data_IF_795514023781
#
_entry.id   IF_795514023781
#
_cell.length_a   1.000
_cell.length_b   1.000
_cell.length_c   1.000
_cell.angle_alpha   90.00
_cell.angle_beta   90.00
_cell.angle_gamma   90.00
#
_symmetry.space_group_name_H-M   'P 1'
#
loop_
_entity.id
_entity.type
_entity.pdbx_description
1 polymer ?
#
# COMPACT_ATOMS: atom_id res chain seq x y z
N UNK A 1 -9.84 4.59 -8.12
CA UNK A 1 -8.66 3.85 -7.73
C UNK A 1 -8.19 4.19 -6.48
N UNK A 2 -8.12 5.74 -6.94
CA UNK A 2 -7.63 6.44 -5.17
C UNK A 2 -8.56 6.16 -4.01
N UNK A 3 -10.01 5.92 -4.13
CA UNK A 3 -10.61 5.71 -3.11
C UNK A 3 -10.00 4.61 -2.51
N UNK A 4 -10.20 3.17 -3.10
CA UNK A 4 -8.99 2.03 -2.65
C UNK A 4 -7.72 2.11 -2.05
N UNK A 5 -6.78 3.26 -2.37
CA UNK A 5 -5.75 3.35 -2.15
C UNK A 5 -5.63 4.23 -0.72
N UNK A 6 -6.50 4.99 -0.74
CA UNK A 6 -6.67 5.89 0.76
C UNK A 6 -7.48 4.80 1.70
N UNK A 7 -8.22 3.91 1.64
CA UNK A 7 -8.89 2.57 2.23
C UNK A 7 -8.10 2.22 2.85
N UNK A 8 -6.92 1.99 2.37
CA UNK A 8 -5.25 0.79 2.13
C UNK A 8 -4.91 1.34 3.82
N UNK A 9 -4.44 2.62 3.29
CA UNK A 9 -4.16 3.68 4.02
C UNK A 9 -4.81 4.00 5.82
N UNK A 10 -5.55 4.36 5.37
CA UNK A 10 -7.10 4.34 6.68
C UNK A 10 -6.70 2.97 7.24
N UNK A 11 -7.05 1.80 6.66
CA UNK A 11 -6.72 0.48 7.73
C UNK A 11 -5.46 0.00 8.14
N UNK A 12 -4.40 0.95 7.61
CA UNK A 12 -3.36 0.34 7.67
C UNK A 12 -2.79 0.92 8.88
N UNK A 13 -3.10 1.99 8.86
CA UNK A 13 -2.95 2.92 10.49
C UNK A 13 -4.31 2.64 11.84
N UNK A 14 -5.80 2.25 11.67
CA UNK A 14 -6.60 1.96 11.99
C UNK A 14 -6.03 0.73 13.15
N UNK A 15 -5.38 -0.67 11.85
CA UNK A 15 -4.81 -1.37 12.29
C UNK A 15 -3.39 -2.07 13.59
N UNK A 16 -2.88 -0.88 12.82
CA UNK A 16 -1.32 -0.69 13.67
C UNK A 16 -1.56 -0.35 14.74
N UNK A 17 -2.34 1.01 15.07
CA UNK A 17 -2.62 2.21 16.19
C UNK A 17 -3.35 0.67 17.38
N UNK A 18 -3.92 0.26 16.93
CA UNK A 18 -4.93 -0.79 17.61
C UNK A 18 -4.19 -2.02 18.49
N UNK A 19 -3.31 -2.57 17.39
CA UNK A 19 -2.21 -3.71 17.86
C UNK A 19 -0.88 -3.28 18.74
N UNK A 20 -0.89 -1.63 18.48
CA UNK A 20 0.51 -0.92 19.25
C UNK A 20 -0.28 -0.43 20.59
N UNK A 21 -1.58 -0.53 20.90
CA UNK A 21 -2.21 0.48 22.33
C UNK A 21 -1.94 -1.18 22.66
N UNK A 22 -2.65 -2.59 22.00
CA UNK A 22 -2.54 -3.56 22.79
C UNK A 22 -1.54 -4.17 23.37
N UNK A 23 -0.41 -3.97 22.87
CA UNK A 23 0.85 -4.12 23.65
C UNK A 23 1.04 -3.23 24.42
N UNK A 24 1.14 -2.03 24.18
CA UNK A 24 1.78 -1.21 24.95
C UNK A 24 0.76 -1.84 26.31
N UNK A 25 -0.45 -2.15 26.58
CA UNK A 25 -1.32 -2.11 27.82
C UNK A 25 -1.09 -3.71 28.15
N UNK A 26 -0.55 -4.91 27.38
CA UNK A 26 -0.25 -6.22 28.32
C UNK A 26 1.37 -5.76 28.54
N UNK A 27 1.88 -5.42 28.10
CA UNK A 27 3.56 -4.47 28.70
C UNK A 27 3.34 -4.34 30.19
N UNK A 28 2.44 -3.31 30.37
CA UNK A 28 2.32 -2.30 31.59
C UNK A 28 1.80 -3.12 32.54
N UNK A 29 1.07 -4.30 32.28
CA UNK A 29 0.74 -4.98 33.04
C UNK A 29 1.35 -6.08 34.08
N UNK A 30 2.69 -6.26 34.00
CA UNK A 30 3.60 -7.19 34.16
C UNK A 30 3.48 -8.57 33.91
N UNK A 31 2.97 -8.83 32.68
CA UNK A 31 2.72 -9.62 31.90
C UNK A 31 4.28 -10.47 31.06
N UNK A 32 4.72 -11.68 30.72
CA UNK A 32 5.90 -11.60 30.34
C UNK A 32 6.16 -10.71 29.40
N UNK A 33 7.74 -9.96 29.24
CA UNK A 33 8.29 -9.21 28.28
C UNK A 33 8.80 -10.06 27.01
N UNK A 34 8.41 -11.12 27.24
CA UNK A 34 9.10 -11.88 25.58
C UNK A 34 7.88 -12.08 25.13
N UNK A 35 6.34 -11.84 25.57
CA UNK A 35 5.82 -12.35 25.02
C UNK A 35 4.60 -10.81 23.95
N UNK A 36 5.00 -9.70 25.03
CA UNK A 36 5.04 -8.17 24.13
C UNK A 36 5.57 -8.35 23.02
N UNK A 37 6.91 -8.65 22.62
CA UNK A 37 7.98 -7.98 21.90
C UNK A 37 7.56 -9.15 20.71
N UNK A 38 6.92 -10.36 20.86
CA UNK A 38 6.21 -11.24 19.90
C UNK A 38 4.99 -10.80 18.98
N UNK A 39 4.54 -10.21 19.94
CA UNK A 39 3.05 -9.02 19.33
C UNK A 39 3.24 -8.34 18.55
N UNK A 40 4.42 -7.12 18.99
CA UNK A 40 4.49 -5.75 18.41
C UNK A 40 4.56 -6.30 16.64
N UNK A 41 5.65 -7.40 16.21
CA UNK A 41 5.51 -8.12 15.06
C UNK A 41 4.23 -8.39 14.34
N UNK A 42 3.32 -8.60 15.12
CA UNK A 42 2.18 -8.67 14.16
C UNK A 42 1.52 -7.24 13.57
N UNK A 43 2.03 -6.47 13.93
CA UNK A 43 1.71 -4.98 13.31
C UNK A 43 2.99 -4.67 11.95
N UNK A 44 3.38 -5.88 11.93
CA UNK A 44 3.94 -5.72 10.29
C UNK A 44 3.47 -6.29 9.10
N UNK A 45 2.17 -7.16 9.87
CA UNK A 45 1.21 -7.67 8.63
C UNK A 45 0.38 -6.90 7.99
N UNK A 46 -0.74 -6.42 8.70
CA UNK A 46 -1.30 -5.10 8.06
C UNK A 46 -0.73 -3.91 6.68
N UNK A 47 0.53 -3.57 7.36
CA UNK A 47 1.62 -3.11 7.22
C UNK A 47 1.87 -3.33 5.28
N UNK A 48 3.02 -4.78 5.39
CA UNK A 48 2.73 -5.73 4.54
C UNK A 48 1.87 -5.65 3.69
N UNK A 49 0.63 -6.20 3.78
CA UNK A 49 -0.54 -6.47 2.79
C UNK A 49 -0.90 -5.75 2.28
N UNK A 50 -1.19 -4.75 3.31
CA UNK A 50 -2.18 -3.12 2.74
C UNK A 50 -0.86 -2.13 1.84
N UNK A 51 -0.12 -2.29 2.37
CA UNK A 51 1.19 -1.68 1.54
C UNK A 51 1.55 -2.27 -0.04
N UNK A 52 1.15 -3.44 -0.09
CA UNK A 52 1.62 -4.37 -1.07
C UNK A 52 0.41 -3.64 -2.23
N UNK A 53 -0.92 -4.52 -1.57
CA UNK A 53 -2.48 -3.89 -2.09
C UNK A 53 -2.78 -2.26 -2.61
N UNK A 54 -1.59 -1.11 -1.80
CA UNK A 54 -1.77 -0.03 -2.14
C UNK A 54 -0.88 0.58 -3.51
N UNK A 55 -0.10 -0.34 -3.40
CA UNK A 55 1.20 -0.32 -4.54
C UNK A 55 0.54 -0.64 -5.39
N UNK A 56 -0.27 -1.91 -5.90
CA UNK A 56 -1.09 -2.65 -6.67
C UNK A 56 -1.85 -1.56 -7.11
N UNK A 57 -3.31 -0.95 -6.45
CA UNK A 57 -3.55 0.55 -7.36
C UNK A 57 -3.36 1.45 -7.62
N UNK A 58 -2.02 1.75 -7.28
CA UNK A 58 -1.12 3.19 -7.94
C UNK A 58 -0.40 2.57 -9.01
N UNK A 59 -0.25 0.95 -9.46
CA UNK A 59 0.32 0.64 -10.53
C UNK A 59 -0.88 0.38 -11.70
N UNK A 60 -2.03 0.22 -11.27
CA UNK A 60 -3.19 0.17 -11.98
C UNK A 60 -3.80 1.22 -12.37
N UNK A 61 -3.78 2.46 -11.11
CA UNK A 61 -3.81 3.74 -12.25
C UNK A 61 -2.90 4.29 -13.05
N UNK A 62 -1.48 4.67 -12.65
CA UNK A 62 -0.56 4.53 -13.66
C UNK A 62 -1.12 3.81 -15.16
N UNK A 63 -1.26 2.45 -15.32
CA UNK A 63 -1.35 2.03 -16.86
C UNK A 63 -2.46 2.69 -17.08
N UNK A 64 -3.72 2.60 -16.47
CA UNK A 64 -5.41 3.30 -16.64
C UNK A 64 -4.54 4.25 -17.61
N UNK A 65 -4.21 5.58 -16.96
CA UNK A 65 -3.76 6.79 -17.10
C UNK A 65 -2.73 6.92 -18.72
N UNK A 66 -1.76 5.94 -18.72
CA UNK A 66 -1.26 5.74 -20.17
C UNK A 66 -1.97 5.11 -21.14
N UNK A 67 -2.85 4.13 -21.05
CA UNK A 67 -3.77 3.79 -22.11
C UNK A 67 -5.02 4.88 -22.50
N UNK A 68 -5.21 5.41 -21.82
CA UNK A 68 -6.46 7.01 -21.75
C UNK A 68 -5.73 8.00 -22.88
N UNK A 69 -4.17 8.55 -22.06
CA UNK A 69 -3.52 9.45 -22.77
C UNK A 69 -3.26 8.55 -24.14
N UNK A 70 -2.66 7.53 -24.60
CA UNK A 70 -2.60 6.69 -25.49
C UNK A 70 -3.40 6.81 -26.84
N UNK A 71 -5.01 5.96 -25.94
CA UNK A 71 -6.48 6.23 -26.71
C UNK A 71 -6.64 7.80 -27.51
N UNK A 72 -6.62 8.78 -26.91
CA UNK A 72 -6.65 10.42 -26.68
C UNK A 72 -5.89 10.83 -27.77
N UNK A 73 -4.44 10.05 -27.68
CA UNK A 73 -3.41 10.52 -29.03
C UNK A 73 -4.05 10.05 -30.09
N UNK A 74 -4.19 8.43 -30.25
CA UNK A 74 -4.72 8.21 -31.84
C UNK A 74 -5.98 8.64 -32.00
N UNK A 75 -7.10 9.14 -31.21
CA UNK A 75 -8.07 9.86 -31.42
C UNK A 75 -7.86 11.36 -32.15
N UNK A 76 -7.34 12.15 -31.59
CA UNK A 76 -6.83 13.16 -32.41
C UNK A 76 -5.93 13.07 -33.69
N UNK A 77 -4.96 11.96 -34.12
CA UNK A 77 -4.48 11.83 -35.20
C UNK A 77 -4.78 11.10 -36.29
N UNK A 78 -6.36 10.87 -36.02
CA UNK A 78 -7.15 10.06 -36.78
C UNK A 78 -6.85 8.61 -37.37
N UNK A 79 -6.01 8.27 -36.35
CA UNK A 79 -5.17 6.42 -36.34
C UNK A 79 -6.13 5.66 -35.53
N UNK A 80 -7.23 5.81 -35.20
CA UNK A 80 -8.00 5.14 -35.02
C UNK A 80 -8.19 3.59 -35.52
N UNK A 81 -7.67 2.16 -35.27
CA UNK A 81 -7.66 1.09 -35.85
C UNK A 81 -9.37 0.49 -34.68
N UNK A 82 -10.34 0.48 -35.59
CA UNK A 82 -11.15 0.25 -34.67
C UNK A 82 -11.64 -1.48 -33.75
N UNK A 83 -10.50 -1.89 -33.86
CA UNK A 83 -10.35 -2.95 -32.69
C UNK A 83 -9.72 -2.41 -31.41
N UNK A 84 -9.33 -1.18 -31.19
CA UNK A 84 -8.80 -1.08 -29.70
C UNK A 84 -9.77 0.08 -29.16
N UNK A 85 -11.17 -0.01 -29.83
CA UNK A 85 -12.11 1.08 -29.25
C UNK A 85 -12.56 0.03 -28.10
N UNK A 86 -12.60 -1.31 -27.77
CA UNK A 86 -13.45 -2.06 -27.48
C UNK A 86 -12.83 -2.74 -25.96
N UNK A 87 -11.24 -2.60 -26.51
CA UNK A 87 -10.12 -4.35 -25.39
C UNK A 87 -9.57 -3.42 -24.41
N UNK A 88 -9.35 -2.76 -23.37
CA UNK A 88 -8.50 -2.78 -22.23
C UNK A 88 -8.32 -3.90 -22.07
N UNK A 89 -6.70 -3.71 -22.22
CA UNK A 89 -6.21 -5.10 -22.04
C UNK A 89 -5.87 -4.59 -20.04
N UNK A 90 -5.97 -6.12 -19.53
CA UNK A 90 -5.21 -6.11 -18.13
C UNK A 90 -3.74 -5.63 -17.65
N UNK A 91 -3.83 -4.51 -16.98
CA UNK A 91 -2.19 -4.20 -16.56
C UNK A 91 -1.51 -5.29 -16.63
N UNK A 92 -0.44 -5.79 -17.23
CA UNK A 92 0.49 -6.34 -16.74
C UNK A 92 1.75 -6.60 -15.63
N UNK A 93 1.03 -6.78 -14.14
CA UNK A 93 1.66 -7.06 -13.31
C UNK A 93 3.05 -7.18 -13.37
N UNK A 94 3.88 -6.01 -13.72
CA UNK A 94 5.14 -6.80 -13.47
C UNK A 94 6.08 -5.77 -12.03
N UNK A 95 6.78 -7.22 -11.31
CA UNK A 95 7.59 -6.29 -10.22
C UNK A 95 8.06 -5.43 -10.23
N UNK A 96 9.00 -4.84 -11.15
CA UNK A 96 9.21 -3.55 -11.30
C UNK A 96 8.44 -2.01 -11.40
N UNK A 97 7.19 -2.21 -11.96
CA UNK A 97 6.50 -1.24 -11.49
C UNK A 97 6.01 -1.40 -10.11
N UNK A 98 5.76 -2.49 -9.57
CA UNK A 98 5.05 -2.84 -8.67
C UNK A 98 6.71 -2.19 -6.77
N UNK A 99 7.73 -2.80 -7.53
CA UNK A 99 8.88 -2.10 -6.28
C UNK A 99 8.97 -0.30 -6.87
N UNK A 100 8.82 0.32 -8.20
CA UNK A 100 8.68 1.70 -7.72
C UNK A 100 7.43 2.20 -7.62
N UNK A 101 6.52 1.45 -7.51
CA UNK A 101 5.16 1.82 -6.74
C UNK A 101 5.16 2.47 -5.61
N UNK A 102 5.70 1.13 -4.85
CA UNK A 102 6.12 1.03 -2.67
C UNK A 102 7.17 2.82 -2.81
N UNK A 103 8.31 2.35 -3.76
CA UNK A 103 9.25 3.70 -3.21
C UNK A 103 8.34 5.14 -3.67
N UNK A 104 7.33 5.32 -4.15
CA UNK A 104 6.25 6.48 -4.87
C UNK A 104 6.54 7.16 -3.53
N UNK A 105 6.30 8.66 -4.12
CA UNK A 105 6.05 9.63 -2.98
C UNK A 105 4.90 9.96 -1.97
N UNK A 106 3.43 9.24 -2.71
CA UNK A 106 2.54 8.67 -2.05
C UNK A 106 1.93 7.49 -1.45
N UNK A 107 2.59 6.96 -1.37
CA UNK A 107 3.09 5.45 -0.40
C UNK A 107 4.36 5.17 0.39
N UNK A 108 5.23 5.44 0.52
CA UNK A 108 6.94 5.33 0.65
C UNK A 108 6.51 5.93 2.53
N UNK A 109 6.21 7.53 2.72
CA UNK A 109 6.20 7.93 3.84
C UNK A 109 5.13 7.50 4.70
N UNK A 110 3.79 6.91 4.10
CA UNK A 110 2.66 6.54 5.15
C UNK A 110 3.38 5.36 6.28
N UNK A 111 3.71 4.19 5.37
CA UNK A 111 4.22 3.07 5.64
C UNK A 111 5.58 3.38 6.12
N UNK A 112 6.54 4.09 5.92
CA UNK A 112 7.57 4.00 6.91
C UNK A 112 6.95 4.66 8.03
N UNK A 113 6.38 5.71 8.28
CA UNK A 113 6.40 5.92 9.24
C UNK A 113 5.53 5.14 10.44
N UNK A 114 4.50 4.11 9.33
CA UNK A 114 4.17 2.81 10.21
C UNK A 114 5.81 2.12 11.05
N UNK A 115 6.25 1.71 10.28
CA UNK A 115 7.33 0.83 10.74
C UNK A 115 8.05 1.04 11.86
N UNK A 116 8.34 2.52 11.03
CA UNK A 116 8.47 3.85 12.67
C UNK A 116 8.08 3.55 13.63
N UNK A 117 6.91 3.82 13.66
CA UNK A 117 6.25 3.48 14.94
C UNK A 117 6.15 2.22 15.50
N UNK A 118 6.31 1.36 14.87
CA UNK A 118 6.31 -0.57 15.43
C UNK A 118 7.61 -0.77 15.99
N UNK A 119 8.80 -0.16 15.85
CA UNK A 119 10.37 0.32 15.75
C UNK A 119 10.47 0.81 17.37
N UNK A 120 9.91 1.93 17.17
CA UNK A 120 10.07 2.74 18.47
C UNK A 120 9.04 1.95 19.53
N UNK A 121 7.91 1.83 19.31
CA UNK A 121 7.23 0.60 20.52
C UNK A 121 7.94 -0.76 20.78
N UNK A 122 9.04 -0.99 19.70
CA UNK A 122 10.06 -2.52 20.30
C UNK A 122 10.84 -2.05 20.98
N UNK A 123 11.63 -0.67 20.90
CA UNK A 123 12.62 -0.41 21.72
C UNK A 123 12.31 -0.06 23.11
N UNK A 124 11.06 0.43 23.17
CA UNK A 124 9.71 0.70 24.53
C UNK A 124 9.96 -0.73 25.71
N UNK A 125 9.28 -1.67 25.34
CA UNK A 125 8.87 -2.82 25.48
C UNK A 125 9.85 -3.76 26.24
#
# INVERSE_FOLDING_TARGET
MTDNSRACKTWAVTLVAAILVAVARFGASGGDEAASINLVWIATVPVAVLGYLDAHYLVSERWFRKQYCEFVNRLHTRSLDRQLMFVIQAPKASLKNLLRAIFSPTIWPVYWMMIAAIFAVHQLA
#
